data_IF_449735145667
#
_entry.id   IF_449735145667
#
_cell.length_a   1.000
_cell.length_b   1.000
_cell.length_c   1.000
_cell.angle_alpha   90.00
_cell.angle_beta   90.00
_cell.angle_gamma   90.00
#
_symmetry.space_group_name_H-M   'P 1'
#
loop_
_entity.id
_entity.type
_entity.pdbx_description
1 polymer ?
#
# COMPACT_ATOMS: atom_id res chain seq x y z
N UNK A 1 49.47 1.28 -10.15
CA UNK A 1 49.39 -0.64 -11.50
C UNK A 1 47.78 -0.59 -11.40
N UNK A 2 46.98 -0.33 -11.76
CA UNK A 2 45.58 -0.57 -11.42
C UNK A 2 45.28 -2.43 -11.73
N UNK A 3 44.98 -2.97 -10.29
CA UNK A 3 45.18 -4.47 -10.35
C UNK A 3 43.94 -4.39 -11.41
N UNK A 4 43.78 -5.85 -12.28
CA UNK A 4 42.26 -5.65 -13.17
C UNK A 4 42.22 -6.97 -12.24
N UNK A 5 41.37 -7.04 -11.54
CA UNK A 5 40.57 -8.06 -10.93
C UNK A 5 39.12 -8.28 -11.69
N UNK A 6 39.44 -9.58 -12.19
CA UNK A 6 38.18 -9.65 -13.15
C UNK A 6 36.97 -9.93 -12.44
N UNK A 7 35.67 -8.67 -12.92
CA UNK A 7 34.63 -8.52 -12.25
C UNK A 7 33.96 -10.47 -12.46
N UNK A 8 33.79 -10.85 -11.78
CA UNK A 8 33.05 -12.33 -11.67
C UNK A 8 31.02 -11.81 -11.87
N UNK A 9 31.09 -12.66 -13.71
CA UNK A 9 29.72 -12.52 -13.70
C UNK A 9 28.93 -12.91 -12.24
N UNK A 10 27.81 -12.22 -12.33
CA UNK A 10 26.84 -12.86 -11.24
C UNK A 10 26.20 -14.12 -11.48
N UNK A 11 26.32 -15.25 -11.09
CA UNK A 11 25.22 -16.47 -10.82
C UNK A 11 23.67 -15.94 -11.16
N UNK A 12 22.75 -16.97 -11.69
CA UNK A 12 21.58 -16.95 -12.24
C UNK A 12 20.73 -16.48 -10.57
N UNK A 13 21.33 -17.23 -9.66
CA UNK A 13 20.37 -16.81 -8.65
C UNK A 13 20.62 -15.41 -8.18
N UNK A 14 21.86 -15.26 -7.81
CA UNK A 14 22.27 -13.48 -7.58
C UNK A 14 21.56 -12.29 -8.24
N UNK A 15 21.30 -12.83 -10.24
CA UNK A 15 20.71 -12.00 -10.86
C UNK A 15 18.88 -12.03 -10.63
N UNK A 16 18.76 -13.27 -10.23
CA UNK A 16 17.02 -13.65 -9.84
C UNK A 16 17.25 -12.77 -8.03
N UNK A 17 18.21 -12.85 -7.28
CA UNK A 17 17.98 -11.88 -6.32
C UNK A 17 17.75 -10.61 -6.67
N UNK A 18 18.70 -10.11 -7.48
CA UNK A 18 18.36 -8.31 -7.77
C UNK A 18 17.37 -8.06 -8.34
N UNK A 19 16.75 -9.50 -9.04
CA UNK A 19 15.56 -8.79 -9.89
C UNK A 19 14.45 -9.05 -9.02
N UNK A 20 14.04 -9.63 -8.06
CA UNK A 20 13.37 -9.51 -7.17
C UNK A 20 13.22 -8.17 -6.33
N UNK A 21 14.82 -7.96 -5.83
CA UNK A 21 15.15 -7.06 -5.19
C UNK A 21 14.74 -5.34 -5.63
N UNK A 22 14.88 -5.79 -7.18
CA UNK A 22 14.62 -4.24 -7.97
C UNK A 22 12.97 -4.36 -8.13
N UNK A 23 12.03 -5.54 -8.05
CA UNK A 23 10.64 -5.44 -8.57
C UNK A 23 10.30 -4.77 -6.84
N UNK A 24 10.10 -5.47 -5.81
CA UNK A 24 9.46 -5.46 -4.37
C UNK A 24 9.55 -4.06 -4.10
N UNK A 25 10.22 -2.56 -4.67
CA UNK A 25 10.11 -1.86 -4.29
C UNK A 25 8.84 -1.13 -5.37
N UNK A 26 8.67 -1.06 -6.29
CA UNK A 26 7.71 -0.40 -7.41
C UNK A 26 6.71 -1.54 -6.95
N UNK A 27 6.54 -2.70 -6.71
CA UNK A 27 5.23 -3.13 -6.58
C UNK A 27 4.30 -2.34 -5.17
N UNK A 28 5.68 -2.42 -4.27
CA UNK A 28 5.06 -1.95 -2.22
C UNK A 28 4.58 -0.20 -3.06
N UNK A 29 5.30 0.98 -4.19
CA UNK A 29 4.99 2.28 -4.12
C UNK A 29 3.81 2.12 -5.21
N UNK A 30 3.17 0.73 -5.83
CA UNK A 30 2.25 0.57 -6.69
C UNK A 30 0.90 0.11 -5.64
N UNK A 31 1.28 -0.68 -4.76
CA UNK A 31 0.01 -0.95 -3.85
C UNK A 31 -0.55 0.16 -2.85
N UNK A 32 1.06 1.31 -2.62
CA UNK A 32 0.49 2.34 -1.24
C UNK A 32 -0.12 3.47 -2.17
N UNK A 33 0.02 3.90 -3.32
CA UNK A 33 -0.60 4.58 -4.30
C UNK A 33 -2.57 4.23 -4.55
N UNK A 34 -2.15 3.01 -4.54
CA UNK A 34 -3.77 2.28 -4.77
C UNK A 34 -4.38 2.10 -3.57
N UNK A 35 -3.99 1.75 -2.33
CA UNK A 35 -4.53 2.17 -1.02
C UNK A 35 -4.98 4.07 -1.17
N UNK A 36 -3.91 4.73 -1.34
CA UNK A 36 -3.80 6.50 -0.87
C UNK A 36 -5.44 6.61 -1.52
N UNK A 37 -5.48 6.00 -3.31
CA UNK A 37 -6.83 6.51 -4.09
C UNK A 37 -7.91 5.88 -4.04
N UNK A 38 -8.25 4.55 -3.25
CA UNK A 38 -9.02 4.15 -2.74
C UNK A 38 -9.45 4.86 -1.42
N UNK A 39 -8.75 5.47 -0.09
CA UNK A 39 -8.67 5.95 0.41
C UNK A 39 -9.74 7.52 0.28
N UNK A 40 -9.05 7.94 -0.47
CA UNK A 40 -9.56 9.08 -1.05
C UNK A 40 -11.21 9.53 -1.42
N UNK A 41 -11.32 8.26 -2.38
CA UNK A 41 -12.68 8.02 -3.15
C UNK A 41 -13.42 7.60 -1.69
N UNK A 42 -13.01 6.78 -0.76
CA UNK A 42 -13.97 6.51 0.21
C UNK A 42 -14.49 8.19 0.87
N UNK A 43 -13.26 8.68 1.53
CA UNK A 43 -13.12 10.43 2.11
C UNK A 43 -14.43 11.38 1.05
N UNK A 44 -13.88 11.31 -0.16
CA UNK A 44 -14.84 12.23 -0.74
C UNK A 44 -16.21 11.84 -1.12
N UNK A 45 -16.73 10.54 -1.03
CA UNK A 45 -18.23 10.18 -0.94
C UNK A 45 -18.39 9.98 0.30
N UNK A 46 -17.86 10.66 1.60
CA UNK A 46 -18.62 10.68 2.97
C UNK A 46 -19.11 12.19 2.87
N UNK A 47 -18.44 12.63 2.67
CA UNK A 47 -17.98 14.05 2.08
C UNK A 47 -19.00 14.71 1.45
N UNK A 48 -19.12 14.01 0.47
CA UNK A 48 -20.54 14.36 -0.53
C UNK A 48 -21.82 13.98 0.03
N UNK A 49 -21.80 13.32 0.87
CA UNK A 49 -23.10 12.21 1.61
C UNK A 49 -23.28 13.45 2.76
N UNK A 50 -22.53 13.80 3.35
CA UNK A 50 -22.71 15.01 4.25
C UNK A 50 -23.06 16.68 3.89
N UNK A 51 -22.53 16.64 2.53
CA UNK A 51 -23.20 17.89 1.51
C UNK A 51 -24.16 17.68 0.90
N UNK A 52 -24.81 16.25 0.60
CA UNK A 52 -26.19 16.20 0.50
C UNK A 52 -27.38 16.29 1.33
N UNK A 53 -27.96 17.60 1.86
CA UNK A 53 -28.42 18.02 3.26
C UNK A 53 -30.02 16.74 2.86
N UNK A 54 -30.58 16.33 3.78
CA UNK A 54 -31.49 15.64 4.73
C UNK A 54 -32.66 15.82 3.08
N UNK A 55 -32.65 16.25 2.59
CA UNK A 55 -33.77 16.58 1.14
C UNK A 55 -33.78 15.93 -0.32
N UNK A 56 -32.95 15.15 -0.54
CA UNK A 56 -32.30 14.46 -1.66
C UNK A 56 -32.52 12.90 -1.09
N UNK A 57 -31.86 12.58 -0.45
CA UNK A 57 -32.07 11.15 0.27
C UNK A 57 -32.82 11.08 1.40
N UNK A 58 -33.76 9.73 1.45
CA UNK A 58 -34.66 9.48 2.82
C UNK A 58 -33.82 9.40 3.50
N UNK A 59 -33.47 9.18 5.39
CA UNK A 59 -32.62 9.51 6.07
C UNK A 59 -31.82 7.87 5.87
N UNK A 60 -33.18 6.95 6.38
CA UNK A 60 -32.96 5.73 6.32
C UNK A 60 -31.72 5.30 5.14
N UNK A 61 -31.28 5.58 3.93
CA UNK A 61 -30.92 5.29 2.60
C UNK A 61 -29.15 6.02 2.92
N UNK A 62 -29.69 7.40 3.72
CA UNK A 62 -28.59 8.07 4.32
C UNK A 62 -27.73 7.06 5.32
N UNK A 63 -28.10 6.63 6.05
CA UNK A 63 -27.67 6.16 7.10
C UNK A 63 -27.16 4.19 6.72
N UNK A 64 -27.87 3.88 5.78
CA UNK A 64 -27.21 2.45 5.24
C UNK A 64 -26.21 2.98 4.23
N UNK A 65 -25.82 3.93 3.73
CA UNK A 65 -24.50 3.95 2.98
C UNK A 65 -24.15 4.83 3.69
N UNK A 66 -24.03 5.37 4.54
CA UNK A 66 -23.05 5.70 5.83
C UNK A 66 -22.14 4.39 6.87
N UNK A 67 -23.36 3.86 6.71
CA UNK A 67 -22.89 2.40 7.40
C UNK A 67 -22.07 1.63 6.50
N UNK A 68 -22.04 1.41 5.33
CA UNK A 68 -21.69 0.29 4.21
C UNK A 68 -20.28 1.13 4.07
N UNK A 69 -19.91 2.61 4.09
CA UNK A 69 -18.62 2.89 3.57
C UNK A 69 -17.83 3.13 5.16
N UNK A 70 -18.40 3.28 6.16
CA UNK A 70 -17.73 3.06 7.54
C UNK A 70 -17.20 1.36 7.44
N UNK A 71 -17.99 0.36 7.02
CA UNK A 71 -17.65 -1.10 7.06
C UNK A 71 -16.38 -1.38 6.34
N UNK A 72 -16.84 -0.74 5.06
CA UNK A 72 -14.99 -0.31 4.05
C UNK A 72 -14.19 0.07 4.76
N UNK A 73 -14.39 1.14 5.47
CA UNK A 73 -12.90 1.99 6.02
C UNK A 73 -12.73 1.14 6.65
N UNK A 74 -13.29 0.33 8.16
CA UNK A 74 -13.04 -0.81 8.66
C UNK A 74 -11.95 -1.76 8.28
N UNK A 75 -12.16 -2.48 7.05
CA UNK A 75 -11.73 -3.18 6.23
C UNK A 75 -10.23 -2.77 5.44
N UNK A 76 -10.51 -1.45 5.15
CA UNK A 76 -9.50 -0.79 4.52
C UNK A 76 -8.20 -0.18 5.40
N UNK A 77 -8.62 0.00 6.50
CA UNK A 77 -7.65 0.23 7.69
C UNK A 77 -6.73 -1.05 8.11
N UNK A 78 -7.41 -2.19 8.66
CA UNK A 78 -6.85 -3.55 8.48
C UNK A 78 -5.89 -3.62 7.09
N UNK A 79 -6.34 -4.08 6.01
CA UNK A 79 -5.46 -4.02 4.85
C UNK A 79 -3.69 -3.08 4.81
N UNK A 80 -3.97 -1.77 5.90
CA UNK A 80 -3.10 -0.51 5.55
C UNK A 80 -1.83 -1.30 6.77
N UNK A 81 -2.84 -1.91 8.19
CA UNK A 81 -2.45 -2.58 9.50
C UNK A 81 -1.02 -3.47 8.90
N UNK A 82 -1.33 -4.49 7.75
CA UNK A 82 -0.83 -5.45 7.50
C UNK A 82 0.14 -5.40 6.80
N UNK A 83 0.09 -4.40 6.14
CA UNK A 83 1.11 -3.73 4.78
C UNK A 83 2.14 -3.00 5.57
N UNK A 84 1.67 -2.30 6.41
CA UNK A 84 2.37 -1.65 7.57
C UNK A 84 3.56 -2.51 8.33
N UNK A 85 3.03 -3.43 8.54
CA UNK A 85 3.68 -4.65 9.57
C UNK A 85 4.79 -5.78 8.66
N UNK A 86 4.27 -5.91 7.11
CA UNK A 86 4.94 -6.71 5.95
C UNK A 86 5.95 -5.50 6.13
N UNK A 87 6.13 -3.77 5.91
CA UNK A 87 6.83 -3.32 5.64
C UNK A 87 7.90 -3.35 6.62
N UNK A 88 7.77 -3.31 8.10
CA UNK A 88 8.75 -3.20 9.28
C UNK A 88 9.44 -4.28 9.04
N UNK A 89 8.92 -5.26 9.02
CA UNK A 89 9.21 -6.83 8.86
C UNK A 89 10.50 -6.73 7.76
N UNK A 90 9.50 -6.00 6.49
CA UNK A 90 10.93 -5.89 5.59
C UNK A 90 12.20 -5.08 5.75
N UNK A 91 11.97 -4.10 6.85
CA UNK A 91 13.06 -3.26 7.04
C UNK A 91 13.72 -3.56 7.74
N UNK A 92 12.89 -4.36 9.06
CA UNK A 92 14.36 -5.19 10.08
C UNK A 92 15.18 -5.69 9.33
N UNK A 93 14.52 -6.83 8.08
CA UNK A 93 15.45 -7.73 7.40
C UNK A 93 16.57 -6.67 6.59
N UNK A 94 16.03 -5.62 6.12
CA UNK A 94 17.40 -5.05 5.24
C UNK A 94 18.43 -4.33 6.41
N UNK A 95 18.12 -3.93 7.29
CA UNK A 95 18.85 -3.11 8.32
C UNK A 95 19.99 -4.72 8.98
N UNK A 96 19.26 -5.94 9.16
CA UNK A 96 20.09 -6.98 9.19
C UNK A 96 20.65 -7.53 8.32
N UNK A 97 20.82 -7.04 6.96
CA UNK A 97 22.12 -7.30 5.91
C UNK A 97 22.70 -6.48 5.55
N UNK A 98 22.86 -5.24 6.29
CA UNK A 98 23.79 -3.89 6.62
C UNK A 98 24.88 -4.09 7.73
N UNK A 99 24.39 -4.65 8.71
CA UNK A 99 25.73 -5.28 9.53
C UNK A 99 26.29 -6.91 8.99
#
# INVERSE_FOLDING_TARGET
>A
MSENHPIQAPTNGELEELTQLRVRPIQRAFHRATIVREAQEILDCYDFLLSLNQYILYPEYLDLVINLLRQRWIIFLDVLSELRAEEEHNQDMIELWED
#
